data_IF_389527088050
#
_entry.id   IF_389527088050
#
_cell.length_a   1.000
_cell.length_b   1.000
_cell.length_c   1.000
_cell.angle_alpha   90.00
_cell.angle_beta   90.00
_cell.angle_gamma   90.00
#
_symmetry.space_group_name_H-M   'P 1'
#
loop_
_entity.id
_entity.type
_entity.pdbx_description
1 polymer ?
#
# COMPACT_ATOMS: atom_id res chain seq x y z
N UNK A 1 -0.76 -16.32 1.63
CA UNK A 1 -2.28 -15.87 1.13
C UNK A 1 -1.56 -14.09 1.04
N UNK A 2 -1.87 -13.42 -0.13
CA UNK A 2 -2.00 -12.13 -0.38
C UNK A 2 -3.42 -11.66 -0.71
N UNK A 3 -3.35 -10.82 0.17
CA UNK A 3 -4.91 -9.54 0.16
C UNK A 3 -4.51 -8.19 -0.38
N UNK A 4 -5.29 -7.91 -1.45
CA UNK A 4 -5.16 -6.21 -1.90
C UNK A 4 -5.89 -5.52 -0.62
N UNK A 5 -5.28 -4.84 -0.48
CA UNK A 5 -5.40 -3.60 0.71
C UNK A 5 -5.11 -2.27 -0.24
N UNK A 6 -5.85 -1.24 0.69
CA UNK A 6 -5.69 0.69 0.10
C UNK A 6 -5.23 0.99 1.92
N UNK A 7 -4.25 2.17 1.51
CA UNK A 7 -3.82 3.30 2.51
C UNK A 7 -4.08 4.44 2.15
N UNK A 8 -4.52 5.52 2.88
CA UNK A 8 -4.47 6.89 2.52
C UNK A 8 -3.98 7.84 3.02
N UNK A 9 -3.16 8.78 2.16
CA UNK A 9 -2.54 9.82 2.32
C UNK A 9 -3.70 11.22 2.14
N UNK A 10 -3.25 11.84 2.73
CA UNK A 10 -3.17 13.60 1.74
C UNK A 10 -1.19 14.30 2.09
N UNK A 11 -1.53 15.02 0.93
CA UNK A 11 -0.41 16.03 1.35
C UNK A 11 0.26 15.90 2.49
N UNK A 12 0.30 16.10 3.51
CA UNK A 12 0.71 16.34 5.04
C UNK A 12 1.35 14.87 5.14
N UNK A 13 -0.05 13.68 5.66
CA UNK A 13 0.79 12.77 5.76
C UNK A 13 1.77 11.95 5.24
N UNK A 14 1.71 12.03 3.49
CA UNK A 14 2.79 11.71 2.72
C UNK A 14 4.02 12.38 3.09
N UNK A 15 3.99 14.05 3.47
CA UNK A 15 5.34 14.63 3.32
C UNK A 15 6.31 13.64 4.69
N UNK A 16 4.93 13.71 6.08
CA UNK A 16 5.62 13.76 7.30
C UNK A 16 6.30 11.78 6.95
N UNK A 17 5.77 10.71 6.52
CA UNK A 17 6.15 10.08 6.03
C UNK A 17 7.29 9.99 5.68
N UNK A 18 7.52 10.73 4.34
CA UNK A 18 8.60 11.13 3.46
C UNK A 18 9.76 11.62 4.69
N UNK A 19 9.79 12.58 5.09
CA UNK A 19 10.50 12.95 5.81
C UNK A 19 11.13 11.37 6.98
N UNK A 20 10.61 10.81 7.51
CA UNK A 20 10.58 9.85 8.41
C UNK A 20 11.62 9.06 7.41
N UNK A 21 11.18 8.52 6.15
CA UNK A 21 11.41 7.69 5.70
C UNK A 21 13.22 8.23 5.09
N UNK A 22 13.28 9.22 5.19
CA UNK A 22 14.81 10.26 4.95
C UNK A 22 15.61 9.79 6.26
N UNK A 23 15.17 10.45 7.16
CA UNK A 23 16.14 10.49 8.46
C UNK A 23 16.39 8.96 9.07
N UNK A 24 15.98 8.02 8.53
CA UNK A 24 15.75 6.60 8.89
C UNK A 24 16.60 6.20 7.83
N UNK A 25 16.98 6.44 6.84
CA UNK A 25 17.20 5.76 5.72
C UNK A 25 16.58 4.24 5.20
N UNK A 26 15.23 4.51 5.61
CA UNK A 26 14.24 3.12 5.44
C UNK A 26 13.63 3.06 3.74
N UNK A 27 14.64 2.35 2.73
CA UNK A 27 14.08 2.46 1.63
C UNK A 27 12.50 1.54 1.63
N UNK A 28 11.97 0.92 2.67
CA UNK A 28 10.89 0.18 1.74
C UNK A 28 9.75 1.01 2.58
N UNK A 29 8.37 -0.48 2.50
CA UNK A 29 7.02 0.37 3.12
C UNK A 29 6.86 0.45 4.43
N UNK A 30 6.38 1.67 5.16
CA UNK A 30 5.92 1.81 6.31
C UNK A 30 4.68 2.35 6.06
N UNK A 31 3.50 1.68 6.95
CA UNK A 31 2.19 2.48 7.31
C UNK A 31 2.34 2.39 9.14
N UNK A 32 2.35 3.52 9.38
CA UNK A 32 1.29 3.90 10.59
C UNK A 32 -0.06 4.10 10.53
N UNK A 33 -1.24 3.47 11.63
CA UNK A 33 -2.86 3.36 11.37
C UNK A 33 -2.91 3.72 12.96
N UNK A 34 -4.08 4.02 13.06
CA UNK A 34 -5.25 4.45 14.27
C UNK A 34 -5.84 3.15 14.53
N UNK A 35 -5.86 1.87 13.26
CA UNK A 35 -6.95 0.97 13.19
C UNK A 35 -6.31 -0.26 13.35
N UNK A 36 -5.84 -1.33 14.21
CA UNK A 36 -5.43 -2.50 14.09
C UNK A 36 -6.14 -3.34 12.49
N UNK A 37 -5.29 -4.26 11.82
CA UNK A 37 -6.25 -4.81 11.03
C UNK A 37 -6.61 -5.74 12.02
N UNK A 38 -8.02 -6.33 11.51
CA UNK A 38 -8.95 -7.29 11.92
C UNK A 38 -7.94 -8.82 11.77
N UNK A 39 -8.33 -9.40 13.50
CA UNK A 39 -7.12 -10.50 13.14
C UNK A 39 -7.25 -11.70 12.33
N UNK A 40 -8.51 -11.90 11.61
CA UNK A 40 -9.01 -12.87 10.56
C UNK A 40 -8.12 -12.47 9.50
N UNK A 41 -7.73 -11.27 8.70
CA UNK A 41 -6.48 -10.99 8.00
C UNK A 41 -5.41 -11.63 8.37
N UNK A 42 -4.45 -12.34 7.66
CA UNK A 42 -2.96 -13.21 8.20
C UNK A 42 -2.03 -13.06 6.15
N UNK A 43 -1.20 -13.00 6.72
CA UNK A 43 -0.34 -13.82 5.44
C UNK A 43 0.16 -12.22 4.87
N UNK A 44 0.52 -12.20 3.70
CA UNK A 44 0.96 -10.43 3.16
C UNK A 44 0.11 -10.00 2.26
N UNK A 45 -0.21 -8.14 3.05
CA UNK A 45 -0.87 -7.65 1.77
C UNK A 45 0.02 -6.97 1.54
N UNK A 46 -0.65 -6.45 0.07
CA UNK A 46 -0.58 -5.72 -0.88
C UNK A 46 -1.56 -4.60 -0.89
N UNK A 47 -0.28 -3.41 -0.49
CA UNK A 47 -1.11 -2.17 -0.25
C UNK A 47 -1.31 -0.99 -1.54
N UNK A 48 -2.15 -0.97 -2.21
CA UNK A 48 -1.60 0.47 -2.52
C UNK A 48 -2.09 1.69 -1.96
N UNK A 49 -1.04 2.50 -2.31
CA UNK A 49 -0.89 3.92 -1.51
C UNK A 49 -1.56 4.85 -2.22
N UNK A 50 -3.01 5.37 -1.59
CA UNK A 50 -3.33 6.41 -2.30
C UNK A 50 -3.11 7.81 -1.87
N UNK A 51 -3.11 8.52 -3.02
CA UNK A 51 -2.74 10.08 -2.39
C UNK A 51 -3.82 10.79 -2.58
N UNK A 52 -4.79 11.01 -1.80
CA UNK A 52 -6.53 11.39 -1.72
C UNK A 52 -6.36 12.85 -2.06
N UNK A 53 -5.39 13.53 -2.11
CA UNK A 53 -5.40 15.29 -3.08
C UNK A 53 -5.43 15.21 -4.79
N UNK A 54 -4.05 14.02 -4.70
CA UNK A 54 -4.03 14.40 -6.07
C UNK A 54 -4.92 12.82 -6.65
N UNK A 55 -5.56 12.37 -6.39
CA UNK A 55 -6.59 11.32 -6.87
C UNK A 55 -5.52 10.38 -7.62
N UNK A 56 -4.26 9.86 -6.87
CA UNK A 56 -3.51 8.90 -7.49
C UNK A 56 -3.31 7.88 -6.43
N UNK A 57 -3.04 6.92 -7.07
CA UNK A 57 -2.01 5.71 -6.51
C UNK A 57 -0.54 5.69 -6.55
N UNK A 58 0.04 6.21 -5.69
CA UNK A 58 1.84 6.28 -6.18
C UNK A 58 2.35 5.38 -5.88
N UNK A 59 2.32 4.52 -4.70
CA UNK A 59 3.05 3.15 -4.60
C UNK A 59 2.43 2.13 -4.29
N UNK A 60 3.26 1.03 -4.16
CA UNK A 60 2.52 -0.48 -3.99
C UNK A 60 3.66 -0.81 -2.86
N UNK A 61 3.16 -1.06 -1.51
CA UNK A 61 4.28 -1.98 -0.79
C UNK A 61 3.68 -3.23 -0.33
N UNK A 62 4.39 -4.36 0.25
CA UNK A 62 4.26 -5.46 0.51
C UNK A 62 4.83 -5.75 2.20
N UNK A 63 3.69 -5.66 3.15
CA UNK A 63 3.99 -5.64 4.21
C UNK A 63 3.05 -7.21 4.71
N UNK A 64 3.31 -7.67 5.67
CA UNK A 64 3.26 -8.87 6.67
C UNK A 64 1.90 -8.24 7.37
N UNK A 65 0.89 -8.86 7.73
CA UNK A 65 -0.38 -8.39 8.08
C UNK A 65 -0.27 -8.37 10.00
N UNK A 66 1.29 -9.01 10.68
CA UNK A 66 1.03 -8.53 12.09
C UNK A 66 1.53 -6.81 11.88
N UNK A 67 1.16 -6.50 13.00
CA UNK A 67 2.17 -4.82 13.45
C UNK A 67 2.74 -5.42 14.01
N UNK A 68 3.80 -4.16 13.89
CA UNK A 68 5.08 -4.12 14.79
C UNK A 68 5.05 -3.44 16.03
N UNK A 69 5.64 -3.90 17.25
CA UNK A 69 5.45 -3.33 18.84
C UNK A 69 6.16 -2.08 18.42
N UNK A 70 4.89 -0.99 18.85
CA UNK A 70 5.38 0.39 18.95
C UNK A 70 6.05 1.21 20.08
N UNK A 71 7.17 1.71 19.16
CA UNK A 71 7.79 2.12 20.29
C UNK A 71 8.42 3.81 19.75
N UNK A 72 9.28 4.30 20.37
CA UNK A 72 9.66 5.72 19.94
C UNK A 72 9.97 5.78 18.71
N UNK A 73 10.96 4.69 18.31
CA UNK A 73 11.58 5.12 16.58
C UNK A 73 10.34 4.94 15.59
N UNK A 74 8.88 4.67 15.98
CA UNK A 74 8.41 4.49 15.03
C UNK A 74 7.28 5.63 14.86
N UNK A 75 7.36 6.72 15.48
CA UNK A 75 6.64 7.63 15.39
C UNK A 75 6.76 8.63 13.79
N UNK A 76 5.93 8.33 12.97
CA UNK A 76 6.40 8.61 11.24
C UNK A 76 5.34 9.90 11.48
N UNK A 77 4.07 9.83 11.78
CA UNK A 77 2.78 11.17 12.15
C UNK A 77 3.10 11.72 13.51
N UNK A 78 2.63 13.61 12.78
CA UNK A 78 2.58 14.16 13.97
C UNK A 78 1.91 13.85 14.99
N UNK A 79 0.61 13.48 14.35
CA UNK A 79 -0.92 13.24 15.23
C UNK A 79 -0.38 11.39 15.60
N UNK A 80 -0.25 11.50 16.74
CA UNK A 80 0.09 10.04 17.61
C UNK A 80 -1.07 9.17 17.22
N UNK A 81 -2.36 9.67 16.86
CA UNK A 81 -3.14 8.19 16.92
C UNK A 81 -3.08 7.84 15.68
N UNK A 82 -2.16 7.86 14.55
CA UNK A 82 -1.99 7.11 13.42
C UNK A 82 -0.18 6.86 13.94
N UNK A 83 0.22 6.51 14.74
CA UNK A 83 1.31 5.54 14.90
C UNK A 83 1.28 4.37 15.75
N UNK A 84 -0.09 4.36 16.34
CA UNK A 84 -0.78 3.19 17.03
C UNK A 84 -0.36 2.26 16.77
N UNK A 85 -0.16 1.77 15.67
CA UNK A 85 -0.19 0.44 14.92
C UNK A 85 0.86 0.48 13.94
N UNK A 86 1.81 -0.09 13.44
CA UNK A 86 3.38 0.06 12.17
C UNK A 86 3.15 -1.53 11.55
N UNK A 87 3.23 -1.34 10.29
CA UNK A 87 3.19 -2.20 9.86
C UNK A 87 4.57 -1.64 8.76
N UNK A 88 5.57 -2.59 8.67
CA UNK A 88 6.69 -1.93 7.49
C UNK A 88 6.90 -3.03 7.31
N UNK A 89 8.17 -2.86 5.84
CA UNK A 89 8.51 -4.07 4.89
C UNK A 89 9.66 -3.16 4.11
N UNK A 90 10.94 -3.71 3.65
CA UNK A 90 11.81 -3.79 2.91
C UNK A 90 11.08 -3.11 1.45
N UNK A 91 10.13 -3.43 1.02
CA UNK A 91 9.29 -4.16 -0.44
C UNK A 91 8.19 -2.86 -0.28
N UNK A 92 8.58 -1.62 -0.95
CA UNK A 92 7.44 -0.56 -1.94
C UNK A 92 8.31 -0.37 -2.93
N UNK A 93 7.12 -0.03 -4.27
CA UNK A 93 7.01 -0.15 -5.63
C UNK A 93 6.48 1.20 -5.87
N UNK A 94 7.46 2.14 -6.00
CA UNK A 94 6.92 3.87 -6.51
C UNK A 94 6.74 3.51 -7.91
N UNK A 95 5.30 3.89 -8.32
CA UNK A 95 4.82 3.72 -9.77
C UNK A 95 5.60 4.58 -10.38
N UNK A 96 6.14 6.43 -10.07
CA UNK A 96 6.32 6.74 -11.08
C UNK A 96 8.00 6.73 -11.13
N UNK A 97 8.69 5.92 -10.56
CA UNK A 97 9.92 5.33 -10.95
C UNK A 97 10.02 4.34 -11.38
N UNK A 98 9.00 3.72 -12.03
CA UNK A 98 9.30 2.49 -12.69
C UNK A 98 8.91 2.46 -14.28
N UNK A 99 9.18 1.83 -14.67
CA UNK A 99 8.57 1.64 -16.03
C UNK A 99 7.14 0.60 -16.20
N UNK A 100 6.51 0.97 -16.80
CA UNK A 100 4.88 -0.22 -16.47
C UNK A 100 4.68 -0.21 -17.34
N UNK A 101 4.30 -1.93 -17.50
CA UNK A 101 3.85 -2.47 -18.83
C UNK A 101 2.49 -1.72 -19.33
N UNK A 102 1.69 -2.24 -20.65
CA UNK A 102 0.50 -1.55 -20.85
C UNK A 102 -0.71 -2.29 -20.17
N UNK A 103 -0.31 -3.46 -19.79
CA UNK A 103 -1.68 -4.10 -19.07
C UNK A 103 -1.56 -3.20 -17.52
N UNK A 104 -0.42 -3.07 -17.34
CA UNK A 104 -0.10 -2.53 -16.17
C UNK A 104 -0.44 -1.02 -15.50
N UNK A 105 -0.20 0.12 -17.06
CA UNK A 105 -0.86 0.59 -16.94
C UNK A 105 -2.31 1.03 -16.72
N UNK A 106 -2.92 0.12 -17.61
CA UNK A 106 -4.22 0.06 -17.55
C UNK A 106 -4.76 -0.25 -16.06
N UNK A 107 -4.34 -0.99 -15.38
CA UNK A 107 -4.57 -1.62 -14.08
C UNK A 107 -5.17 -0.21 -13.44
N UNK A 108 -3.44 -0.08 -13.20
CA UNK A 108 -3.39 1.68 -12.27
C UNK A 108 -4.30 2.84 -13.01
N UNK A 109 -4.36 3.32 -13.88
CA UNK A 109 -5.37 3.21 -14.28
C UNK A 109 -6.79 2.92 -13.93
N UNK A 110 -7.08 1.69 -14.03
CA UNK A 110 -8.41 1.28 -13.51
C UNK A 110 -8.58 1.80 -11.89
N UNK A 111 -7.58 1.42 -11.26
CA UNK A 111 -7.68 1.52 -9.99
C UNK A 111 -7.15 3.57 -9.68
N UNK A 112 -7.15 4.24 -10.35
CA UNK A 112 -7.18 5.62 -10.00
C UNK A 112 -8.85 5.73 -10.58
N UNK A 113 -9.34 5.02 -11.12
CA UNK A 113 -10.81 5.77 -11.11
C UNK A 113 -11.80 5.16 -10.33
N UNK A 114 -11.38 3.56 -9.76
CA UNK A 114 -12.17 3.37 -8.90
C UNK A 114 -11.87 3.38 -7.85
N UNK A 115 -10.55 4.11 -6.79
CA UNK A 115 -10.55 3.88 -5.70
C UNK A 115 -10.83 5.85 -5.32
N UNK A 116 -10.57 6.40 -6.35
CA UNK A 116 -11.05 7.97 -5.98
C UNK A 116 -12.16 8.81 -6.15
N UNK A 117 -13.02 7.93 -7.78
CA UNK A 117 -13.81 8.92 -8.00
C UNK A 117 -15.31 7.96 -8.29
N UNK A 118 -16.64 8.17 -8.25
CA UNK A 118 -17.75 7.60 -8.22
C UNK A 118 -18.52 7.28 -6.50
N UNK A 119 -19.70 6.96 -6.12
CA UNK A 119 -20.78 6.90 -4.85
C UNK A 119 -19.49 5.73 -3.85
N UNK A 120 -18.53 5.09 -4.85
CA UNK A 120 -17.99 4.31 -3.97
C UNK A 120 -16.54 4.41 -3.87
N UNK A 121 -16.67 5.52 -3.54
CA UNK A 121 -14.81 5.82 -3.65
C UNK A 121 -14.23 5.19 -2.44
N UNK A 122 -13.02 5.15 -2.02
CA UNK A 122 -12.32 4.37 -1.20
C UNK A 122 -11.75 5.68 -0.30
N UNK A 123 -11.71 6.86 -0.45
CA UNK A 123 -10.96 7.91 0.01
C UNK A 123 -11.54 8.36 1.37
N UNK A 124 -12.47 8.04 2.33
CA UNK A 124 -12.77 8.09 3.38
C UNK A 124 -12.81 6.73 4.78
N UNK A 125 -11.85 5.58 4.38
CA UNK A 125 -12.18 4.77 5.33
C UNK A 125 -10.81 4.97 6.72
N UNK A 126 -10.28 4.76 7.49
CA UNK A 126 -9.20 4.37 8.15
C UNK A 126 -8.19 3.39 8.12
N UNK A 127 -7.21 3.82 8.65
CA UNK A 127 -5.89 2.93 8.68
C UNK A 127 -5.89 2.06 7.25
N UNK A 128 -5.19 0.53 7.17
CA UNK A 128 -5.57 0.18 6.01
C UNK A 128 -6.44 -0.81 5.72
N UNK A 129 -7.07 -0.96 4.70
CA UNK A 129 -8.88 -1.82 4.49
C UNK A 129 -8.37 -2.38 3.54
N UNK A 130 -9.05 -3.83 3.48
CA UNK A 130 -9.24 -4.30 2.30
C UNK A 130 -9.96 -4.48 1.02
N UNK A 131 -9.58 -3.87 -0.29
CA UNK A 131 -10.12 -3.56 -1.51
C UNK A 131 -11.18 -4.30 -1.04
N UNK A 132 -12.85 -4.01 -1.74
CA UNK A 132 -13.99 -4.85 -1.77
C UNK A 132 -14.13 -5.13 -2.84
N UNK A 133 -14.73 -6.57 -2.79
CA UNK A 133 -15.36 -7.56 -3.42
C UNK A 133 -15.79 -7.37 -4.68
N UNK A 134 -16.56 -5.89 -5.15
CA UNK A 134 -16.92 -5.54 -6.35
C UNK A 134 -15.76 -4.90 -7.39
N UNK A 135 -14.84 -4.63 -6.41
CA UNK A 135 -13.72 -4.02 -7.44
C UNK A 135 -12.79 -5.48 -7.73
N UNK A 136 -13.04 -5.95 -6.82
CA UNK A 136 -11.70 -7.12 -6.89
C UNK A 136 -12.15 -8.32 -8.20
N UNK A 137 -13.79 -8.64 -7.82
CA UNK A 137 -14.41 -9.51 -8.87
C UNK A 137 -15.07 -8.85 -10.60
N UNK A 138 -13.99 -8.75 -11.12
CA UNK A 138 -13.53 -8.11 -12.37
C UNK A 138 -13.77 -9.29 -13.20
N UNK A 139 -14.67 -9.52 -14.41
CA UNK A 139 -14.96 -10.91 -15.23
C UNK A 139 -13.73 -10.39 -16.31
N UNK A 140 -12.87 -9.31 -16.70
CA UNK A 140 -11.72 -9.17 -17.56
C UNK A 140 -10.63 -8.87 -16.96
N UNK A 141 -10.00 -8.70 -15.49
CA UNK A 141 -8.79 -8.79 -14.96
C UNK A 141 -8.61 -9.12 -13.65
N UNK A 142 -8.02 -10.14 -13.72
CA UNK A 142 -7.46 -10.74 -12.31
C UNK A 142 -6.54 -9.68 -11.70
N UNK A 143 -7.19 -8.64 -10.75
CA UNK A 143 -6.30 -7.46 -10.26
C UNK A 143 -5.00 -8.16 -9.53
N UNK A 144 -5.43 -9.58 -8.80
CA UNK A 144 -4.43 -9.82 -7.70
C UNK A 144 -3.09 -10.25 -8.41
N UNK A 145 -3.76 -11.31 -9.31
CA UNK A 145 -2.62 -11.84 -10.29
C UNK A 145 -1.93 -10.87 -10.88
N UNK A 146 -2.26 -9.75 -12.00
CA UNK A 146 -1.30 -9.26 -12.07
C UNK A 146 -0.76 -7.92 -11.14
N UNK A 147 -0.89 -7.34 -10.31
CA UNK A 147 -0.24 -6.91 -8.93
C UNK A 147 1.03 -7.90 -8.92
N UNK A 148 0.62 -9.26 -8.40
CA UNK A 148 1.79 -9.79 -7.87
C UNK A 148 2.61 -10.36 -9.23
N UNK A 149 2.23 -10.07 -10.71
CA UNK A 149 3.02 -10.49 -11.33
C UNK A 149 4.14 -9.07 -11.48
N UNK A 150 3.72 -7.57 -11.53
CA UNK A 150 4.26 -6.81 -11.05
C UNK A 150 5.27 -6.41 -10.09
N UNK A 151 5.11 -6.87 -8.98
CA UNK A 151 5.57 -7.06 -7.96
C UNK A 151 6.91 -7.74 -8.08
N UNK A 152 6.75 -9.38 -9.21
CA UNK A 152 7.64 -10.24 -9.02
C UNK A 152 8.84 -9.49 -9.87
N UNK A 153 8.83 -8.95 -11.26
CA UNK A 153 9.01 -8.70 -12.06
C UNK A 153 10.29 -7.50 -11.38
N UNK A 154 9.63 -6.94 -10.36
CA UNK A 154 10.26 -5.35 -9.82
C UNK A 154 10.97 -5.99 -8.55
N UNK A 155 10.95 -7.10 -7.88
CA UNK A 155 11.60 -7.89 -7.33
C UNK A 155 12.52 -8.98 -7.23
N UNK A 156 12.33 -9.13 -8.02
CA UNK A 156 12.87 -10.90 -8.75
C UNK A 156 14.34 -10.23 -8.66
N UNK A 157 15.07 -9.51 -8.57
CA UNK A 157 16.07 -9.07 -8.68
C UNK A 157 16.88 -8.62 -7.14
N UNK A 158 16.22 -9.10 -5.86
CA UNK A 158 16.18 -7.66 -4.80
C UNK A 158 17.10 -8.84 -4.02
N UNK A 159 18.31 -9.12 -3.31
CA UNK A 159 19.14 -9.19 -2.51
C UNK A 159 18.14 -10.34 -1.34
N UNK A 160 17.25 -9.54 -1.15
CA UNK A 160 16.39 -10.25 -0.29
C UNK A 160 15.15 -10.50 -1.33
N UNK A 161 14.44 -11.64 -1.84
CA UNK A 161 13.17 -11.78 -2.56
C UNK A 161 12.02 -11.66 -1.70
N UNK A 162 10.80 -11.16 -1.75
CA UNK A 162 10.01 -11.26 -1.04
C UNK A 162 9.51 -12.74 -0.87
N UNK A 163 8.78 -12.88 -0.12
CA UNK A 163 7.95 -14.15 0.02
C UNK A 163 7.40 -15.00 -1.33
N UNK A 164 7.46 -16.03 -1.25
CA UNK A 164 7.29 -16.69 -3.09
C UNK A 164 5.54 -16.03 -3.53
N UNK A 165 5.76 -15.31 -4.77
CA UNK A 165 3.96 -14.60 -5.21
C UNK A 165 3.37 -15.83 -5.49
#
# INVERSE_FOLDING_TARGET
MYTLMTTRFNTQTWLERQRWLDANQWPGAVYGTPVRLRDEISGMLIVLEMHNDENKVKAIGLVKAQALPTDKAHQIYTDRNYNRYIYKSMYRLILDQIELLPMEKKIIAIFNQLLFKGACHLKRAQGITVVPNWIMHNKRVDFLKEIKALLARHFSKTPHPPPSF
#
